data_IF_244690926674
#
_entry.id   IF_244690926674
#
_cell.length_a   1.000
_cell.length_b   1.000
_cell.length_c   1.000
_cell.angle_alpha   90.00
_cell.angle_beta   90.00
_cell.angle_gamma   90.00
#
_symmetry.space_group_name_H-M   'P 1'
#
loop_
_entity.id
_entity.type
_entity.pdbx_description
1 polymer ?
#
# COMPACT_ATOMS: atom_id res chain seq x y z
N UNK A 1 -8.36 -6.06 80.39
CA UNK A 1 -9.19 -7.32 79.85
C UNK A 1 -9.42 -7.02 78.65
N UNK A 2 -8.41 -7.45 77.54
CA UNK A 2 -9.52 -7.36 75.86
C UNK A 2 -9.58 -6.73 75.27
N UNK A 3 -9.14 -6.16 74.08
CA UNK A 3 -8.15 -6.83 72.77
C UNK A 3 -7.87 -5.93 71.61
N UNK A 4 -6.63 -6.34 71.22
CA UNK A 4 -5.98 -5.79 69.74
C UNK A 4 -6.94 -5.94 69.04
N UNK A 5 -7.24 -5.05 68.10
CA UNK A 5 -7.33 -5.37 66.16
C UNK A 5 -6.82 -4.14 66.02
N UNK A 6 -5.33 -4.32 64.93
CA UNK A 6 -4.65 -3.73 64.39
C UNK A 6 -5.29 -4.09 62.83
N UNK A 7 -5.45 -3.17 61.86
CA UNK A 7 -4.70 -3.12 60.17
C UNK A 7 -6.20 -3.89 59.47
N UNK A 8 -7.10 -2.73 59.08
CA UNK A 8 -7.32 -3.20 57.25
C UNK A 8 -7.16 -2.62 56.90
N UNK A 9 -6.06 -2.20 55.90
CA UNK A 9 -5.55 -1.70 54.96
C UNK A 9 -6.01 -2.39 53.54
N UNK A 10 -6.57 -2.65 52.99
CA UNK A 10 -7.40 -3.36 51.87
C UNK A 10 -6.37 -2.92 50.53
N UNK A 11 -6.08 -3.99 50.03
CA UNK A 11 -4.88 -3.14 48.45
C UNK A 11 -6.26 -3.26 47.45
N UNK A 12 -5.79 -1.71 46.77
CA UNK A 12 -6.30 -1.64 45.70
C UNK A 12 -7.41 -0.22 45.76
N UNK A 13 -7.23 0.96 45.65
CA UNK A 13 -7.49 2.23 45.91
C UNK A 13 -8.45 2.12 44.08
N UNK A 14 -9.34 2.49 43.74
CA UNK A 14 -10.02 3.02 42.54
C UNK A 14 -9.03 4.25 42.25
N UNK A 15 -8.27 3.84 41.50
CA UNK A 15 -7.93 4.90 40.07
C UNK A 15 -6.29 4.88 39.58
N UNK A 16 -5.24 3.54 39.78
CA UNK A 16 -4.19 3.31 39.62
C UNK A 16 -3.65 3.33 38.00
N UNK A 17 -2.81 4.16 37.36
CA UNK A 17 -2.40 3.61 35.88
C UNK A 17 -2.18 2.05 35.93
N UNK A 18 -2.39 1.34 34.89
CA UNK A 18 -2.10 0.20 34.51
C UNK A 18 -0.58 0.06 35.15
N UNK A 19 -0.23 -1.20 36.07
CA UNK A 19 1.21 -1.07 35.94
C UNK A 19 1.82 -1.56 34.35
N UNK A 20 3.18 -1.06 33.94
CA UNK A 20 3.73 -2.18 32.91
C UNK A 20 3.46 -3.06 32.59
N UNK A 21 3.65 -4.07 33.69
CA UNK A 21 3.70 -5.75 33.51
C UNK A 21 1.90 -5.92 32.79
N UNK A 22 1.17 -5.28 33.53
CA UNK A 22 -0.50 -5.36 33.11
C UNK A 22 -0.89 -4.67 31.76
N UNK A 23 0.26 -3.76 31.61
CA UNK A 23 -0.12 -3.02 30.19
C UNK A 23 0.48 -3.72 29.19
N UNK A 24 1.59 -4.66 28.91
CA UNK A 24 2.26 -5.26 28.65
C UNK A 24 1.38 -6.45 28.48
N UNK A 25 0.87 -7.38 29.50
CA UNK A 25 0.15 -8.19 29.19
C UNK A 25 -1.09 -7.89 28.36
N UNK A 26 -2.03 -6.90 28.60
CA UNK A 26 -3.11 -6.42 27.71
C UNK A 26 -2.63 -6.28 26.01
N UNK A 27 -1.47 -5.31 25.90
CA UNK A 27 -0.94 -5.50 24.74
C UNK A 27 -0.63 -7.07 23.48
N UNK A 28 -0.30 -8.08 24.35
CA UNK A 28 -0.05 -9.47 23.89
C UNK A 28 -1.30 -9.83 23.50
N UNK A 29 -2.46 -10.00 24.58
CA UNK A 29 -3.49 -10.31 24.62
C UNK A 29 -4.75 -10.03 23.47
N UNK A 30 -4.71 -8.16 23.45
CA UNK A 30 -4.82 -7.56 21.91
C UNK A 30 -4.08 -8.26 20.89
N UNK A 31 -3.39 -8.54 20.72
CA UNK A 31 -2.47 -8.97 19.48
C UNK A 31 -3.19 -10.37 19.25
N UNK A 32 -3.40 -10.91 19.97
CA UNK A 32 -3.40 -12.61 19.77
C UNK A 32 -5.27 -12.35 19.23
N UNK A 33 -5.69 -11.02 19.44
CA UNK A 33 -7.38 -10.90 19.29
C UNK A 33 -7.48 -10.41 18.10
N UNK A 34 -6.18 -10.08 16.98
CA UNK A 34 -6.40 -9.44 15.96
C UNK A 34 -6.50 -10.66 14.74
N UNK A 35 -7.25 -10.49 14.04
CA UNK A 35 -7.51 -11.83 12.84
C UNK A 35 -6.73 -10.74 11.78
N UNK A 36 -5.58 -11.69 10.97
CA UNK A 36 -4.44 -11.08 9.84
C UNK A 36 -5.96 -10.74 8.59
N UNK A 37 -6.75 -11.37 8.72
CA UNK A 37 -7.71 -10.93 6.98
C UNK A 37 -8.71 -9.91 7.23
N UNK A 38 -8.69 -9.56 8.68
CA UNK A 38 -9.07 -7.96 9.04
C UNK A 38 -8.46 -6.78 8.65
N UNK A 39 -7.06 -7.17 9.27
CA UNK A 39 -6.31 -6.07 8.79
C UNK A 39 -6.02 -5.97 7.05
N UNK A 40 -6.00 -7.03 6.45
CA UNK A 40 -5.47 -7.18 5.34
C UNK A 40 -7.27 -6.89 4.13
N UNK A 41 -8.31 -6.32 4.64
CA UNK A 41 -9.45 -6.18 4.22
C UNK A 41 -9.47 -4.68 4.86
N UNK A 42 -8.95 -4.34 5.68
CA UNK A 42 -8.99 -2.74 6.25
C UNK A 42 -7.81 -1.98 5.68
N UNK A 43 -6.68 -2.70 5.01
CA UNK A 43 -5.64 -1.95 4.18
C UNK A 43 -5.88 -2.12 2.79
N UNK A 44 -6.81 -2.69 2.02
CA UNK A 44 -7.53 -2.82 0.81
C UNK A 44 -8.26 -1.53 0.75
N UNK A 45 -9.34 -1.32 1.49
CA UNK A 45 -9.98 -0.46 2.08
C UNK A 45 -8.99 1.32 1.93
N UNK A 46 -8.12 0.67 2.43
CA UNK A 46 -7.06 2.04 3.05
C UNK A 46 -6.60 2.68 1.31
N UNK A 47 -5.71 1.40 0.82
CA UNK A 47 -5.34 0.99 -0.37
C UNK A 47 -6.38 2.03 -1.95
N UNK A 48 -7.54 1.45 -1.51
CA UNK A 48 -8.66 2.09 -2.85
C UNK A 48 -8.69 3.50 -2.58
N UNK A 49 -8.99 3.69 -1.63
CA UNK A 49 -9.17 5.77 -1.13
C UNK A 49 -8.10 6.56 -1.13
N UNK A 50 -6.48 6.14 -1.21
CA UNK A 50 -5.47 6.47 -1.00
C UNK A 50 -5.37 6.50 -2.31
N UNK A 51 -5.48 6.04 -3.44
CA UNK A 51 -5.38 5.92 -4.86
C UNK A 51 -6.56 6.73 -6.03
N UNK A 52 -7.35 6.83 -5.00
CA UNK A 52 -8.81 8.22 -5.65
C UNK A 52 -8.39 9.62 -5.29
N UNK A 53 -7.12 9.71 -4.28
CA UNK A 53 -6.90 10.90 -3.87
C UNK A 53 -5.66 11.33 -4.54
N UNK A 54 -4.75 10.49 -4.90
CA UNK A 54 -3.77 9.87 -5.70
C UNK A 54 -4.00 10.61 -7.38
N UNK A 55 -4.70 10.14 -7.26
CA UNK A 55 -5.70 10.37 -8.57
C UNK A 55 -6.35 12.04 -9.06
N UNK A 56 -6.20 12.75 -7.63
CA UNK A 56 -6.82 13.79 -7.81
C UNK A 56 -8.64 13.74 -7.63
N UNK A 57 -9.16 12.73 -7.88
CA UNK A 57 -10.57 12.75 -7.62
C UNK A 57 -11.50 12.59 -6.51
N UNK A 58 -10.54 12.88 -5.79
CA UNK A 58 -11.10 13.68 -4.21
C UNK A 58 -10.13 14.57 -4.17
N UNK A 59 -10.32 16.41 -3.85
CA UNK A 59 -9.12 16.80 -3.30
C UNK A 59 -9.08 16.64 -1.42
N UNK A 60 -8.19 16.87 -1.21
CA UNK A 60 -8.43 16.87 0.83
C UNK A 60 -8.96 17.81 1.33
N UNK A 61 -9.67 18.14 1.99
CA UNK A 61 -10.47 19.29 2.13
C UNK A 61 -9.16 20.46 2.43
N UNK A 62 -9.57 21.37 2.23
CA UNK A 62 -8.25 22.51 1.93
C UNK A 62 -7.45 22.33 0.83
N UNK A 63 -7.27 22.05 0.00
CA UNK A 63 -6.26 22.20 -1.28
C UNK A 63 -6.91 22.09 -2.48
N UNK A 64 -6.02 22.74 -3.19
CA UNK A 64 -6.49 23.19 -4.34
C UNK A 64 -6.54 22.16 -5.44
N UNK A 65 -7.40 22.02 -6.55
CA UNK A 65 -7.31 21.07 -7.60
C UNK A 65 -6.33 20.76 -7.62
N UNK A 66 -5.75 19.15 -7.50
CA UNK A 66 -4.69 18.42 -7.96
C UNK A 66 -3.44 18.63 -7.38
N UNK A 67 -3.36 19.41 -6.28
CA UNK A 67 -2.73 19.19 -5.30
C UNK A 67 -2.54 17.85 -4.75
N UNK A 68 -1.67 17.13 -4.55
CA UNK A 68 -1.73 16.06 -3.99
C UNK A 68 -1.74 14.78 -5.41
N UNK A 69 -1.67 14.98 -6.42
CA UNK A 69 -2.23 14.07 -7.39
C UNK A 69 -0.36 13.33 -7.87
N UNK A 70 -0.84 12.49 -7.65
CA UNK A 70 0.49 11.36 -7.88
C UNK A 70 0.16 9.87 -8.27
N UNK A 71 0.83 9.97 -10.15
CA UNK A 71 0.66 9.00 -10.61
C UNK A 71 1.38 7.59 -10.45
N UNK A 72 2.52 7.94 -9.86
CA UNK A 72 3.39 6.51 -9.22
C UNK A 72 2.87 5.93 -8.38
N UNK A 73 2.11 6.42 -7.01
CA UNK A 73 1.64 6.22 -6.19
C UNK A 73 0.26 5.76 -6.18
N UNK A 74 -0.40 6.37 -7.17
CA UNK A 74 -1.91 5.78 -7.41
C UNK A 74 -1.63 4.46 -8.30
N UNK A 75 -0.55 4.30 -8.90
CA UNK A 75 0.03 2.76 -9.75
C UNK A 75 0.59 2.03 -8.79
N UNK A 76 1.08 2.13 -7.83
CA UNK A 76 1.29 1.34 -6.34
C UNK A 76 -0.02 0.45 -5.89
N UNK A 77 -0.83 1.41 -5.60
CA UNK A 77 -2.09 1.35 -4.60
C UNK A 77 -2.74 0.61 -5.62
N UNK A 78 -3.14 0.57 -6.88
CA UNK A 78 -3.76 -0.36 -7.91
C UNK A 78 -3.24 -1.72 -8.06
N UNK A 79 -1.92 -1.80 -7.88
CA UNK A 79 -1.41 -3.20 -7.92
C UNK A 79 -1.19 -3.76 -6.30
N UNK A 80 -1.71 -2.82 -5.49
CA UNK A 80 -1.36 -3.51 -4.09
C UNK A 80 -2.96 -3.89 -3.60
N UNK A 81 -3.84 -3.71 -4.23
CA UNK A 81 -5.28 -3.76 -4.41
C UNK A 81 -5.40 -5.11 -5.12
N UNK A 82 -4.55 -5.37 -6.53
CA UNK A 82 -5.25 -6.22 -7.13
C UNK A 82 -3.96 -7.36 -6.56
N UNK A 83 -3.28 -7.70 -5.93
CA UNK A 83 -2.70 -8.46 -5.43
C UNK A 83 -2.93 -8.78 -4.13
N UNK A 84 -3.87 -8.04 -3.25
CA UNK A 84 -4.35 -8.38 -1.84
C UNK A 84 -5.54 -8.65 -1.99
N UNK A 85 -6.27 -7.96 -2.75
CA UNK A 85 -8.12 -8.11 -3.13
C UNK A 85 -8.65 -9.93 -3.02
N UNK A 86 -7.63 -10.74 -3.88
CA UNK A 86 -8.09 -11.91 -4.03
C UNK A 86 -7.98 -13.38 -2.68
N UNK A 87 -7.21 -12.33 -1.44
CA UNK A 87 -6.99 -12.96 -0.18
C UNK A 87 -8.36 -12.52 0.60
N UNK A 88 -8.60 -11.76 0.63
CA UNK A 88 -10.48 -10.60 0.86
C UNK A 88 -11.12 -11.99 0.89
N UNK A 89 -12.61 -11.97 1.73
CA UNK A 89 -13.87 -12.50 1.76
C UNK A 89 -14.14 -12.30 0.82
N UNK A 90 -15.16 -12.96 -0.24
CA UNK A 90 -16.10 -13.19 -1.35
C UNK A 90 -16.44 -11.52 -1.57
N UNK A 91 -17.06 -11.97 -0.47
CA UNK A 91 -17.94 -10.51 0.02
C UNK A 91 -17.64 -9.34 0.02
N UNK A 92 -16.39 -8.79 0.60
CA UNK A 92 -15.53 -8.09 0.25
C UNK A 92 -14.63 -7.80 -1.45
N UNK A 93 -14.54 -8.80 -1.74
CA UNK A 93 -14.52 -8.83 -3.13
C UNK A 93 -15.20 -8.14 -4.02
N UNK A 94 -16.26 -8.63 -4.04
CA UNK A 94 -17.76 -7.90 -4.98
C UNK A 94 -18.14 -6.71 -4.77
N UNK A 95 -17.80 -6.29 -3.21
CA UNK A 95 -18.06 -4.74 -2.93
C UNK A 95 -16.89 -3.61 -3.95
N UNK A 96 -15.48 -4.23 -3.63
CA UNK A 96 -14.34 -3.24 -3.92
C UNK A 96 -13.77 -3.48 -5.68
N UNK A 97 -14.20 -4.65 -6.02
CA UNK A 97 -13.98 -4.71 -7.38
C UNK A 97 -14.49 -3.90 -8.24
N UNK A 98 -15.64 -3.29 -8.16
CA UNK A 98 -15.61 -2.06 -9.00
C UNK A 98 -15.50 -0.96 -8.87
N UNK A 99 -14.83 -0.33 -7.43
CA UNK A 99 -14.06 1.15 -7.06
C UNK A 99 -12.72 0.65 -7.99
N UNK A 100 -12.06 -0.44 -8.09
CA UNK A 100 -10.90 -0.81 -7.95
C UNK A 100 -10.75 -0.86 -9.88
N UNK A 101 -12.24 -1.18 -10.66
CA UNK A 101 -12.10 -1.24 -11.88
C UNK A 101 -12.18 0.36 -12.12
N UNK A 102 -13.19 1.69 -11.35
CA UNK A 102 -12.90 2.46 -11.64
C UNK A 102 -11.70 3.64 -11.30
N UNK A 103 -10.81 2.64 -10.45
CA UNK A 103 -9.65 3.63 -10.61
C UNK A 103 -8.52 3.30 -11.51
N UNK A 104 -8.33 2.14 -11.80
CA UNK A 104 -7.66 1.77 -13.10
C UNK A 104 -7.93 2.41 -14.35
N UNK A 105 -9.60 2.45 -14.49
CA UNK A 105 -9.75 3.84 -15.68
C UNK A 105 -9.46 5.28 -15.78
N UNK A 106 -9.49 5.62 -14.28
CA UNK A 106 -8.92 6.82 -14.28
C UNK A 106 -7.57 7.28 -14.45
N UNK A 107 -6.86 6.15 -13.96
CA UNK A 107 -5.61 6.06 -14.27
C UNK A 107 -5.27 6.06 -15.30
N UNK A 108 -6.03 5.24 -16.47
CA UNK A 108 -5.27 5.17 -17.83
C UNK A 108 -5.54 6.08 -18.64
N UNK A 109 -6.93 6.96 -18.33
CA UNK A 109 -7.35 8.32 -18.93
C UNK A 109 -5.74 9.26 -18.65
N UNK A 110 -5.17 9.45 -17.29
CA UNK A 110 -4.46 9.94 -16.74
C UNK A 110 -3.38 9.98 -16.94
N UNK A 111 -2.64 8.91 -17.14
CA UNK A 111 -1.63 8.09 -17.66
C UNK A 111 -1.07 8.27 -19.25
N UNK A 112 -2.51 8.23 -19.93
CA UNK A 112 -2.73 8.17 -21.29
C UNK A 112 -2.75 9.87 -21.66
N UNK A 113 -2.67 10.76 -21.21
CA UNK A 113 -3.02 11.93 -21.41
C UNK A 113 -1.47 12.64 -21.88
N UNK A 114 -0.44 11.74 -22.25
CA UNK A 114 0.99 12.15 -22.45
C UNK A 114 0.81 12.00 -24.31
N UNK A 115 0.58 13.05 -24.91
CA UNK A 115 0.09 12.94 -26.69
C UNK A 115 -0.05 11.66 -26.64
N UNK A 116 -1.10 11.29 -27.97
CA UNK A 116 -1.09 10.71 -28.96
C UNK A 116 0.15 11.06 -29.63
N UNK A 117 1.18 10.53 -30.07
CA UNK A 117 2.09 10.68 -31.16
C UNK A 117 1.16 10.02 -32.14
N UNK A 118 0.98 11.34 -32.61
CA UNK A 118 0.27 11.16 -33.93
C UNK A 118 1.16 10.57 -35.11
N UNK A 119 1.08 9.25 -35.18
CA UNK A 119 1.22 8.32 -36.10
C UNK A 119 -0.39 8.30 -37.10
N UNK A 120 -0.07 9.29 -38.25
CA UNK A 120 -1.29 9.52 -38.94
C UNK A 120 -2.06 7.77 -39.26
N UNK A 121 -2.76 7.71 -39.84
CA UNK A 121 -3.59 6.35 -40.42
C UNK A 121 -2.54 6.18 -41.71
N UNK A 122 -1.69 5.21 -42.06
CA UNK A 122 -1.36 4.76 -42.85
C UNK A 122 -2.24 3.29 -43.49
N UNK A 123 -2.75 4.14 -44.74
CA UNK A 123 -4.03 2.98 -45.21
C UNK A 123 -2.78 1.29 -45.30
N UNK A 124 -3.61 0.20 -44.80
CA UNK A 124 -3.45 -0.75 -45.40
C UNK A 124 -4.22 -1.14 -46.45
N UNK A 125 -2.99 -1.95 -47.45
CA UNK A 125 -3.91 -2.45 -48.84
C UNK A 125 -3.21 -3.16 -48.88
N UNK A 126 -3.45 -4.49 -49.27
CA UNK A 126 -2.12 -5.97 -49.29
C UNK A 126 -1.92 -6.22 -50.77
N UNK A 127 -1.08 -6.82 -51.09
CA UNK A 127 0.23 -7.26 -51.72
C UNK A 127 0.76 -8.35 -51.56
N UNK A 128 0.49 -9.62 -51.71
CA UNK A 128 1.72 -10.48 -51.34
C UNK A 128 2.45 -11.02 -52.66
N UNK A 129 3.32 -11.75 -52.55
CA UNK A 129 4.75 -11.95 -52.07
C UNK A 129 5.72 -12.46 -52.53
N UNK A 130 7.46 -11.72 -51.79
CA UNK A 130 8.00 -12.56 -52.89
C UNK A 130 9.73 -12.29 -51.88
N UNK A 131 10.44 -13.35 -51.63
CA UNK A 131 11.32 -13.83 -51.91
C UNK A 131 12.79 -13.23 -51.08
N UNK A 132 13.17 -14.13 -49.45
CA UNK A 132 13.90 -14.68 -48.98
C UNK A 132 15.57 -13.52 -49.48
N UNK A 133 16.02 -13.05 -48.27
CA UNK A 133 17.17 -13.37 -47.70
C UNK A 133 17.78 -13.24 -46.24
N UNK A 134 18.35 -14.11 -45.61
CA UNK A 134 19.50 -14.48 -45.02
C UNK A 134 19.19 -13.78 -43.51
N UNK A 135 19.41 -14.56 -42.57
CA UNK A 135 19.53 -14.23 -41.00
C UNK A 135 20.65 -13.77 -40.72
N UNK A 136 20.86 -12.25 -40.04
CA UNK A 136 21.95 -11.54 -39.76
C UNK A 136 21.61 -11.33 -38.44
N UNK A 137 22.61 -12.30 -37.59
CA UNK A 137 22.90 -11.89 -36.47
C UNK A 137 22.54 -9.96 -35.62
N UNK A 138 22.15 -9.89 -34.71
CA UNK A 138 22.41 -8.89 -34.18
C UNK A 138 21.39 -8.15 -32.92
N UNK A 139 22.44 -8.90 -31.65
CA UNK A 139 22.34 -8.21 -30.32
C UNK A 139 21.01 -7.96 -29.73
N UNK A 140 21.04 -9.36 -28.61
CA UNK A 140 20.51 -9.10 -27.37
C UNK A 140 20.48 -7.75 -26.67
N UNK A 141 20.07 -7.18 -26.25
CA UNK A 141 19.84 -5.82 -25.61
C UNK A 141 19.74 -6.58 -24.31
N UNK A 142 20.56 -7.00 -23.26
CA UNK A 142 19.85 -7.09 -21.88
C UNK A 142 19.09 -6.05 -21.44
N UNK A 143 18.44 -5.51 -20.71
CA UNK A 143 18.24 -4.74 -19.91
C UNK A 143 19.00 -4.16 -18.45
N UNK A 144 19.11 -2.97 -18.22
CA UNK A 144 20.13 -2.65 -17.51
C UNK A 144 19.71 -3.13 -16.28
N UNK A 145 20.95 -3.90 -15.36
CA UNK A 145 21.06 -4.10 -13.93
C UNK A 145 20.76 -3.02 -13.43
N UNK A 146 20.42 -2.99 -11.93
CA UNK A 146 20.51 -2.18 -11.44
C UNK A 146 21.88 -1.59 -10.62
N UNK A 147 22.29 -0.81 -11.13
CA UNK A 147 23.68 0.02 -10.39
C UNK A 147 23.14 0.24 -9.16
N UNK A 148 23.83 -0.88 -8.55
CA UNK A 148 24.01 0.10 -6.78
C UNK A 148 25.10 0.89 -6.74
N UNK A 149 25.49 1.18 -5.38
CA UNK A 149 24.67 2.16 -4.17
C UNK A 149 24.28 3.60 -4.65
N UNK A 150 23.71 4.61 -5.05
CA UNK A 150 23.58 5.46 -4.87
C UNK A 150 22.37 5.55 -4.13
N UNK A 151 22.58 5.49 -2.60
CA UNK A 151 21.84 5.75 -1.81
C UNK A 151 21.40 7.07 -1.66
N UNK A 152 19.92 7.24 -2.39
CA UNK A 152 19.12 8.60 -1.88
C UNK A 152 19.25 8.66 -0.52
N UNK A 153 19.82 10.06 -0.31
CA UNK A 153 19.88 10.37 1.54
C UNK A 153 18.75 9.86 2.30
N UNK A 154 17.62 10.26 1.55
CA UNK A 154 16.23 10.46 1.99
C UNK A 154 15.17 9.16 1.64
N UNK A 155 15.78 8.09 0.71
CA UNK A 155 15.68 6.73 0.93
C UNK A 155 16.34 5.86 2.31
N UNK A 156 17.59 6.27 2.88
CA UNK A 156 18.59 5.28 3.37
C UNK A 156 17.62 6.50 5.24
N UNK A 157 17.09 7.52 4.90
CA UNK A 157 16.20 8.15 6.53
C UNK A 157 15.41 7.34 6.61
N UNK A 158 14.24 6.95 5.56
CA UNK A 158 13.05 6.53 5.40
C UNK A 158 13.26 4.99 5.87
N UNK A 159 14.12 4.72 5.37
CA UNK A 159 14.85 2.88 5.62
C UNK A 159 15.05 3.29 7.24
N UNK A 160 15.93 4.08 7.57
CA UNK A 160 16.10 4.49 8.96
C UNK A 160 15.10 4.40 10.04
N UNK A 161 14.16 5.05 9.44
CA UNK A 161 12.52 5.67 9.96
C UNK A 161 11.86 4.45 10.60
N UNK A 162 11.74 3.51 9.34
CA UNK A 162 11.18 1.82 9.30
C UNK A 162 11.48 1.08 9.97
N UNK A 163 13.01 0.88 10.38
CA UNK A 163 13.52 0.10 11.28
C UNK A 163 13.59 0.78 12.55
N UNK A 164 12.89 2.12 13.03
CA UNK A 164 12.74 2.37 14.43
C UNK A 164 11.46 2.30 15.22
N UNK A 165 10.77 1.78 14.18
CA UNK A 165 8.65 1.88 13.94
C UNK A 165 9.02 0.57 14.80
N UNK A 166 9.43 -0.39 14.42
CA UNK A 166 9.32 -1.95 14.58
C UNK A 166 10.63 -2.21 15.33
N UNK A 167 10.48 -2.31 16.54
CA UNK A 167 11.59 -3.64 17.40
C UNK A 167 11.05 -4.90 17.56
N UNK A 168 11.33 -5.95 17.37
CA UNK A 168 10.94 -6.99 17.80
C UNK A 168 11.04 -7.19 19.52
N UNK A 169 9.97 -7.29 20.16
CA UNK A 169 10.75 -7.78 21.69
C UNK A 169 11.62 -8.96 21.64
N UNK A 170 12.92 -8.56 22.02
CA UNK A 170 13.67 -9.91 22.32
C UNK A 170 14.24 -10.64 21.17
N UNK A 171 15.76 -10.57 21.82
CA UNK A 171 16.85 -11.07 21.32
C UNK A 171 17.62 -11.66 22.97
#
# INVERSE_FOLDING_TARGET
MNDQQPGQAGPGGPGGQPSEEELRAALEEQMRNIRVEEVVVQTVVTLVNLGAQRLGVAPAAGEEPGAGRDLAQAHLAIESVRALLPLCPREVVEQIQPALSQLQMVYAREAGGGAPAAGGPESAAPGAPGAAAGPAAGQSQAPPAPGGPGADPAEDERAKARSKIWTPPGT
#
